data_IF_207258408778
#
_entry.id   IF_207258408778
#
_cell.length_a   1.000
_cell.length_b   1.000
_cell.length_c   1.000
_cell.angle_alpha   90.00
_cell.angle_beta   90.00
_cell.angle_gamma   90.00
#
_symmetry.space_group_name_H-M   'P 1'
#
loop_
_entity.id
_entity.type
_entity.pdbx_description
1 polymer ?
#
# COMPACT_ATOMS: atom_id res chain seq x y z
N UNK A 1 3.73 -5.22 14.71
CA UNK A 1 3.72 -3.68 15.20
C UNK A 1 1.80 -3.85 15.61
N UNK A 2 1.29 -3.14 16.18
CA UNK A 2 -0.39 -2.87 15.67
C UNK A 2 -0.76 -2.78 14.69
N UNK A 3 -0.37 -2.00 13.77
CA UNK A 3 -1.02 -1.47 12.49
C UNK A 3 -0.59 -3.01 11.27
N UNK A 4 0.15 -3.81 11.57
CA UNK A 4 0.30 -4.74 11.03
C UNK A 4 -0.87 -5.75 11.08
N UNK A 5 -1.21 -6.08 12.49
CA UNK A 5 -2.65 -6.74 13.09
C UNK A 5 -3.70 -6.22 12.59
N UNK A 6 -3.40 -4.69 12.52
CA UNK A 6 -5.20 -3.95 11.95
C UNK A 6 -4.63 -4.21 10.41
N UNK A 7 -3.96 -4.02 9.55
CA UNK A 7 -4.08 -4.58 8.09
C UNK A 7 -4.63 -5.94 7.82
N UNK A 8 -3.83 -6.98 8.86
CA UNK A 8 -4.30 -8.27 8.73
C UNK A 8 -5.68 -8.69 9.00
N UNK A 9 -6.58 -7.75 10.26
CA UNK A 9 -7.79 -8.21 10.53
C UNK A 9 -8.60 -7.37 9.19
N UNK A 10 -8.22 -6.27 8.59
CA UNK A 10 -8.84 -6.04 7.59
C UNK A 10 -8.62 -6.62 6.25
N UNK A 11 -7.45 -7.51 6.36
CA UNK A 11 -7.47 -8.60 4.87
C UNK A 11 -8.38 -9.54 5.15
N UNK A 12 -8.26 -10.32 6.09
CA UNK A 12 -9.12 -11.40 6.49
C UNK A 12 -10.67 -10.91 6.86
N UNK A 13 -11.43 -9.94 6.80
CA UNK A 13 -12.38 -9.25 6.73
C UNK A 13 -13.49 -9.56 5.89
N UNK A 14 -14.32 -10.77 5.82
CA UNK A 14 -15.26 -11.52 5.05
C UNK A 14 -16.62 -10.67 5.84
N UNK A 15 -17.52 -10.61 4.73
CA UNK A 15 -18.98 -9.84 4.88
C UNK A 15 -19.40 -10.12 3.29
N UNK A 16 -20.94 -10.92 3.89
CA UNK A 16 -21.80 -10.74 2.36
C UNK A 16 -22.41 -9.38 1.83
N UNK A 17 -22.34 -8.35 2.83
CA UNK A 17 -22.32 -6.87 2.07
C UNK A 17 -21.31 -7.17 0.65
N UNK A 18 -22.13 -6.42 0.11
CA UNK A 18 -21.14 -6.04 -1.46
C UNK A 18 -20.71 -4.50 -1.21
N UNK A 19 -21.57 -3.68 -0.95
CA UNK A 19 -20.77 -2.62 -0.88
C UNK A 19 -19.27 -2.52 0.47
N UNK A 20 -19.51 -3.08 1.46
CA UNK A 20 -18.49 -3.51 2.31
C UNK A 20 -17.35 -3.86 1.71
N UNK A 21 -17.76 -4.99 0.98
CA UNK A 21 -16.52 -5.52 0.06
C UNK A 21 -15.47 -4.82 -0.72
N UNK A 22 -16.64 -4.37 -1.66
CA UNK A 22 -16.26 -3.45 -2.90
C UNK A 22 -15.18 -1.88 -1.67
N UNK A 23 -15.33 -1.88 -0.99
CA UNK A 23 -14.71 -0.80 -0.45
C UNK A 23 -13.23 -1.01 0.53
N UNK A 24 -13.85 -2.69 1.11
CA UNK A 24 -12.69 -3.38 1.76
C UNK A 24 -11.32 -3.61 0.59
N UNK A 25 -11.89 -4.03 -0.21
CA UNK A 25 -10.59 -4.48 -1.51
C UNK A 25 -10.48 -2.62 -2.44
N UNK A 26 -11.07 -2.14 -2.23
CA UNK A 26 -10.36 -0.56 -2.64
C UNK A 26 -9.66 0.09 -1.56
N UNK A 27 -9.66 0.05 -0.65
CA UNK A 27 -8.58 0.40 0.31
C UNK A 27 -7.74 -0.83 0.41
N UNK A 28 -7.50 -1.44 0.47
CA UNK A 28 -6.47 -2.72 0.28
C UNK A 28 -5.91 -2.47 -1.19
N UNK A 29 -6.37 -2.25 -1.58
CA UNK A 29 -5.83 -1.78 -3.37
C UNK A 29 -4.67 -0.68 -2.70
N UNK A 30 -4.98 0.35 -1.95
CA UNK A 30 -4.42 1.60 -1.85
C UNK A 30 -3.15 0.71 -1.35
N UNK A 31 -3.25 0.28 -0.17
CA UNK A 31 -2.59 -0.11 0.68
C UNK A 31 -1.56 -0.51 0.27
N UNK A 32 -1.55 -1.80 -1.03
CA UNK A 32 -0.79 -2.42 -1.66
C UNK A 32 -0.01 -1.94 -2.67
N UNK A 33 -0.64 -0.80 -3.11
CA UNK A 33 -0.15 -0.03 -4.41
C UNK A 33 0.57 1.68 -4.09
N UNK A 34 -0.06 1.75 -3.14
CA UNK A 34 0.43 3.60 -2.43
C UNK A 34 -0.56 4.43 -3.47
N UNK A 35 -1.34 4.17 -4.35
CA UNK A 35 -2.34 4.96 -5.43
C UNK A 35 -3.15 5.44 -4.08
N UNK A 36 -3.39 6.91 -4.90
CA UNK A 36 -4.25 8.01 -3.97
C UNK A 36 -5.71 7.53 -4.60
N UNK A 37 -6.62 7.36 -4.01
CA UNK A 37 -8.40 7.76 -4.28
C UNK A 37 -8.47 8.31 -5.81
N UNK A 38 -7.95 9.28 -6.61
CA UNK A 38 -7.89 9.53 -7.75
C UNK A 38 -6.93 8.62 -8.61
N UNK A 39 -6.05 8.48 -8.45
CA UNK A 39 -5.06 7.50 -8.88
C UNK A 39 -5.54 6.15 -9.40
N UNK A 40 -6.39 5.54 -8.34
CA UNK A 40 -7.42 4.46 -8.35
C UNK A 40 -8.03 4.64 -9.38
N UNK A 41 -9.05 5.88 -9.52
CA UNK A 41 -10.19 5.95 -10.02
C UNK A 41 -10.00 6.12 -11.44
N UNK A 42 -9.01 7.19 -11.80
CA UNK A 42 -8.39 6.99 -13.13
C UNK A 42 -7.52 6.07 -13.85
N UNK A 43 -7.37 4.90 -13.20
CA UNK A 43 -6.36 3.66 -13.62
C UNK A 43 -7.09 2.91 -14.59
N UNK A 44 -6.75 2.64 -15.67
CA UNK A 44 -6.40 1.69 -16.70
C UNK A 44 -5.33 0.99 -17.42
N UNK A 45 -6.17 -0.14 -18.39
CA UNK A 45 -5.28 -1.26 -18.59
C UNK A 45 -4.02 -0.66 -19.44
N UNK A 46 -3.17 0.21 -19.64
CA UNK A 46 -3.00 1.36 -20.44
C UNK A 46 -1.61 1.57 -19.16
N UNK A 47 -2.18 1.25 -18.33
CA UNK A 47 -0.82 1.64 -17.00
C UNK A 47 0.25 0.67 -16.35
N UNK A 48 -0.47 -0.66 -17.12
CA UNK A 48 -0.20 -1.57 -16.84
C UNK A 48 1.12 -2.47 -18.13
N UNK A 49 2.47 -2.63 -17.28
CA UNK A 49 3.28 -3.05 -18.01
C UNK A 49 3.68 -4.59 -17.59
N UNK A 50 4.11 -5.24 -18.36
CA UNK A 50 5.19 -6.89 -17.87
C UNK A 50 6.50 -6.10 -18.58
N UNK A 51 7.22 -6.65 -17.46
CA UNK A 51 9.21 -6.38 -17.72
C UNK A 51 9.45 -7.65 -17.96
N UNK A 52 10.58 -8.08 -18.33
CA UNK A 52 11.24 -9.14 -18.86
C UNK A 52 11.23 -10.21 -17.79
N UNK A 53 11.40 -9.63 -16.80
CA UNK A 53 11.57 -11.30 -15.89
C UNK A 53 9.88 -11.07 -15.35
N UNK A 54 9.41 -10.84 -16.40
CA UNK A 54 7.74 -10.94 -16.11
C UNK A 54 7.42 -10.48 -14.70
N UNK A 55 7.23 -9.49 -14.54
CA UNK A 55 7.16 -8.78 -13.66
C UNK A 55 6.10 -7.69 -13.81
N UNK A 56 5.20 -7.70 -13.33
CA UNK A 56 3.82 -6.86 -13.82
C UNK A 56 4.38 -5.28 -12.88
N UNK A 57 3.53 -4.18 -13.62
CA UNK A 57 4.29 -2.85 -13.35
C UNK A 57 3.12 -2.03 -13.34
N UNK A 58 2.66 -1.30 -12.17
CA UNK A 58 1.75 -0.24 -12.30
C UNK A 58 2.50 1.19 -12.84
N UNK A 59 2.77 2.06 -14.00
CA UNK A 59 3.20 3.10 -14.51
C UNK A 59 2.03 4.09 -14.31
N UNK A 60 2.10 4.94 -13.76
CA UNK A 60 0.84 5.92 -13.48
C UNK A 60 1.42 7.27 -12.99
N UNK A 61 0.88 8.60 -14.09
CA UNK A 61 1.02 9.77 -13.44
C UNK A 61 0.36 10.21 -12.97
N UNK A 62 0.77 10.69 -11.54
CA UNK A 62 -0.53 11.34 -10.29
C UNK A 62 -1.27 12.71 -11.29
N UNK A 63 -2.27 12.25 -10.90
CA UNK A 63 -3.30 13.60 -11.05
C UNK A 63 -2.72 14.61 -10.50
N UNK A 64 -2.26 14.81 -9.65
CA UNK A 64 -2.09 15.76 -8.38
C UNK A 64 -1.07 16.64 -8.76
N UNK A 65 0.18 15.66 -9.17
CA UNK A 65 1.28 16.36 -9.66
C UNK A 65 1.83 16.17 -11.12
N UNK A 66 1.00 15.30 -12.08
CA UNK A 66 1.89 14.93 -13.12
C UNK A 66 3.12 13.81 -12.58
N UNK A 67 3.69 13.18 -11.54
CA UNK A 67 5.07 12.58 -11.28
C UNK A 67 4.66 11.28 -11.42
N UNK A 68 5.10 10.85 -12.61
CA UNK A 68 5.15 9.22 -12.56
C UNK A 68 5.65 8.35 -11.18
N UNK A 69 4.36 7.58 -11.30
CA UNK A 69 4.66 6.57 -9.83
C UNK A 69 4.79 5.17 -10.77
N UNK A 70 5.82 4.61 -10.06
CA UNK A 70 6.28 2.88 -10.56
C UNK A 70 5.94 2.38 -9.81
N UNK A 71 5.42 1.33 -9.71
CA UNK A 71 4.82 -0.03 -8.32
C UNK A 71 4.98 -1.20 -8.86
N UNK A 72 5.50 -1.94 -8.28
CA UNK A 72 5.58 -3.48 -9.07
C UNK A 72 4.20 -4.05 -7.93
N UNK A 73 3.40 -5.10 -8.71
CA UNK A 73 2.00 -5.55 -8.46
C UNK A 73 2.79 -6.33 -7.42
N UNK A 74 1.74 -6.35 -6.38
CA UNK A 74 1.98 -7.03 -5.46
C UNK A 74 0.85 -8.12 -5.56
N UNK A 75 1.21 -9.53 -4.98
CA UNK A 75 -0.06 -10.53 -5.04
C UNK A 75 -1.45 -10.33 -4.51
N UNK A 76 -1.25 -9.31 -3.70
CA UNK A 76 -2.71 -8.80 -3.03
C UNK A 76 -3.66 -8.15 -3.82
N UNK A 77 -2.73 -7.02 -5.09
CA UNK A 77 -3.55 -5.85 -5.70
C UNK A 77 -3.78 -6.92 -6.95
N UNK A 78 -3.28 -7.80 -7.44
CA UNK A 78 -3.36 -8.57 -8.61
C UNK A 78 -4.78 -9.33 -8.27
N UNK A 79 -4.75 -10.10 -7.19
CA UNK A 79 -6.23 -10.55 -6.82
C UNK A 79 -7.56 -9.82 -7.01
N UNK A 80 -7.37 -8.59 -6.22
CA UNK A 80 -7.91 -7.74 -6.23
C UNK A 80 -8.55 -7.03 -7.90
N UNK A 81 -7.51 -6.99 -8.39
CA UNK A 81 -8.30 -6.41 -9.87
C UNK A 81 -8.32 -7.72 -10.78
N UNK A 82 -8.08 -9.28 -10.58
CA UNK A 82 -8.73 -10.19 -10.83
C UNK A 82 -9.66 -10.52 -10.51
N UNK A 83 -10.26 -10.07 -9.37
CA UNK A 83 -11.42 -10.75 -8.91
C UNK A 83 -12.82 -9.32 -9.47
N UNK A 84 -12.21 -8.33 -9.97
CA UNK A 84 -13.60 -7.23 -10.74
C UNK A 84 -12.95 -7.13 -12.06
N UNK A 85 -12.25 -8.24 -12.69
CA UNK A 85 -12.19 -8.32 -14.03
C UNK A 85 -13.53 -9.04 -14.88
N UNK A 86 -13.85 -8.10 -16.02
CA UNK A 86 -14.80 -8.49 -16.63
C UNK A 86 -16.05 -6.80 -16.61
N UNK A 87 -15.88 -6.48 -15.31
CA UNK A 87 -16.73 -5.16 -14.95
C UNK A 87 -16.73 -3.74 -15.62
N UNK A 88 -17.57 -2.88 -15.64
CA UNK A 88 -17.70 -1.75 -16.56
C UNK A 88 -16.02 -0.87 -16.42
N UNK A 89 -15.49 -0.88 -15.25
CA UNK A 89 -14.47 0.01 -14.54
C UNK A 89 -13.63 -1.42 -14.56
N UNK A 90 -12.14 -0.61 -14.62
CA UNK A 90 -11.15 -1.68 -13.85
C UNK A 90 -11.43 -2.18 -12.41
N UNK A 91 -11.41 -1.28 -11.71
CA UNK A 91 -12.11 -1.35 -10.19
C UNK A 91 -12.93 -0.36 -10.09
N UNK A 92 -14.31 -1.24 -9.04
CA UNK A 92 -15.58 -0.73 -8.37
C UNK A 92 -15.19 0.28 -7.39
N UNK A 93 -14.42 1.51 -7.75
CA UNK A 93 -14.24 2.79 -6.63
C UNK A 93 -15.67 3.17 -6.69
N UNK A 94 -16.16 3.11 -5.28
CA UNK A 94 -16.92 4.27 -4.82
C UNK A 94 -16.56 5.65 -4.27
N UNK A 95 -17.75 6.57 -4.17
CA UNK A 95 -17.88 7.81 -4.16
C UNK A 95 -16.73 8.03 -2.34
N UNK A 96 -16.19 9.03 -2.52
CA UNK A 96 -15.21 9.14 -1.00
C UNK A 96 -15.66 8.94 0.37
N UNK A 97 -17.34 9.61 -0.25
CA UNK A 97 -18.27 10.08 1.30
C UNK A 97 -18.22 8.32 1.22
N UNK A 98 -18.91 8.05 0.32
CA UNK A 98 -18.98 6.35 0.40
C UNK A 98 -18.32 5.44 0.84
N UNK A 99 -17.50 5.31 0.58
CA UNK A 99 -16.38 5.05 0.98
C UNK A 99 -15.49 4.84 2.16
N UNK A 100 -15.18 6.32 2.53
CA UNK A 100 -14.78 6.10 4.01
C UNK A 100 -15.89 5.83 5.05
N UNK A 101 -17.26 5.51 4.52
CA UNK A 101 -18.45 5.63 5.73
C UNK A 101 -18.28 4.11 5.52
N UNK A 102 -18.45 3.68 4.11
CA UNK A 102 -18.23 1.69 4.77
C UNK A 102 -16.59 0.93 5.51
N UNK A 103 -15.27 2.17 5.25
CA UNK A 103 -14.77 1.95 5.92
C UNK A 103 -14.30 1.78 7.71
N UNK A 104 -15.28 2.80 8.24
CA UNK A 104 -15.61 3.49 9.17
C UNK A 104 -16.46 2.04 9.94
N UNK A 105 -17.86 1.32 9.34
CA UNK A 105 -18.10 0.53 9.49
C UNK A 105 -17.26 -0.46 8.91
N UNK A 106 -16.24 -1.57 8.35
CA UNK A 106 -15.29 -2.10 8.60
C UNK A 106 -14.74 -2.25 9.84
N UNK A 107 -13.75 -0.36 10.29
CA UNK A 107 -13.43 -0.96 11.30
C UNK A 107 -13.75 -1.28 12.79
N UNK A 108 -15.09 -0.81 12.95
CA UNK A 108 -15.96 -1.15 13.87
C UNK A 108 -16.11 -2.79 14.16
N UNK A 109 -16.61 -3.11 12.97
CA UNK A 109 -16.48 -5.05 13.10
C UNK A 109 -14.99 -5.71 12.92
N UNK A 110 -14.79 -4.87 12.77
CA UNK A 110 -12.41 -5.55 12.77
C UNK A 110 -12.43 -5.61 14.66
N UNK A 111 -13.09 -4.79 14.94
CA UNK A 111 -12.31 -4.30 16.63
C UNK A 111 -11.48 -3.30 16.20
N UNK A 112 -11.11 -2.09 15.26
CA UNK A 112 -9.94 -1.18 15.09
C UNK A 112 -10.63 -0.09 15.58
N UNK A 113 -10.10 0.52 16.71
CA UNK A 113 -10.32 1.61 17.58
C UNK A 113 -9.51 2.68 16.73
N UNK A 114 -8.47 2.51 15.48
CA UNK A 114 -8.43 4.21 14.94
C UNK A 114 -9.32 4.73 14.12
N UNK A 115 -9.62 5.61 13.53
CA UNK A 115 -10.56 6.22 12.15
C UNK A 115 -9.25 5.45 10.85
N UNK A 116 -10.38 4.57 10.15
CA UNK A 116 -10.01 4.52 9.03
C UNK A 116 -10.23 5.03 7.74
N UNK A 117 -9.88 5.82 7.09
CA UNK A 117 -10.30 6.26 5.88
C UNK A 117 -9.34 6.24 4.65
N UNK A 118 -10.05 6.28 3.45
CA UNK A 118 -9.06 5.72 1.91
C UNK A 118 -8.19 6.39 2.01
N UNK A 119 -8.08 8.01 2.29
CA UNK A 119 -6.54 8.35 2.37
C UNK A 119 -5.56 7.93 3.08
N UNK A 120 -5.57 7.01 4.33
CA UNK A 120 -4.77 6.65 5.26
C UNK A 120 -4.31 5.41 4.55
N UNK A 121 -4.76 4.64 3.44
CA UNK A 121 -4.13 3.55 2.63
C UNK A 121 -3.09 3.68 1.96
N UNK A 122 -2.98 5.00 1.43
CA UNK A 122 -0.95 5.40 1.00
C UNK A 122 0.26 5.99 2.12
N UNK A 123 -0.54 6.21 3.22
CA UNK A 123 0.33 5.95 4.38
C UNK A 123 0.66 4.66 4.59
N UNK A 124 -0.40 3.71 4.71
CA UNK A 124 0.01 2.74 4.98
C UNK A 124 1.00 1.71 4.18
N UNK A 125 0.50 1.83 2.81
CA UNK A 125 1.62 1.47 2.12
C UNK A 125 3.23 2.05 2.23
N UNK A 126 3.65 3.25 2.31
CA UNK A 126 4.46 3.79 2.78
C UNK A 126 5.26 3.49 4.23
N UNK A 127 4.06 3.44 5.32
CA UNK A 127 5.06 2.58 6.75
C UNK A 127 5.04 1.07 6.49
N UNK A 128 3.73 0.60 6.99
CA UNK A 128 3.42 -1.00 6.98
C UNK A 128 4.07 -2.02 6.24
N UNK A 129 3.37 -1.70 4.80
CA UNK A 129 3.71 -2.75 3.74
C UNK A 129 4.95 -2.32 3.01
N UNK A 130 5.88 -0.96 2.84
CA UNK A 130 7.13 -0.78 2.44
C UNK A 130 8.33 -0.15 3.46
N UNK A 131 8.46 0.46 4.15
CA UNK A 131 9.35 0.91 5.13
C UNK A 131 9.51 0.20 5.97
N UNK A 132 8.58 -0.48 6.71
CA UNK A 132 8.40 -1.48 8.04
C UNK A 132 9.16 -2.45 7.47
N UNK A 133 9.51 -3.17 6.12
CA UNK A 133 9.88 -4.02 5.52
C UNK A 133 11.45 -4.06 4.81
N UNK A 134 12.03 -2.92 5.25
CA UNK A 134 13.63 -2.41 4.73
C UNK A 134 13.24 -2.24 3.39
N UNK A 135 12.37 -1.63 3.10
CA UNK A 135 11.95 -0.64 1.54
C UNK A 135 12.94 0.51 2.05
N UNK A 136 13.26 1.03 1.21
CA UNK A 136 14.31 2.24 1.22
C UNK A 136 13.57 3.50 0.66
N UNK A 137 13.71 4.39 2.02
CA UNK A 137 13.13 5.79 1.23
C UNK A 137 13.21 6.27 0.31
N UNK A 138 15.10 6.10 -0.46
CA UNK A 138 14.32 6.82 -1.96
C UNK A 138 13.73 5.78 -2.94
N UNK A 139 13.65 4.83 -2.62
CA UNK A 139 12.54 3.36 -3.50
C UNK A 139 11.31 4.12 -3.54
N UNK A 140 10.45 4.45 -1.76
CA UNK A 140 9.57 4.52 -1.86
C UNK A 140 9.45 5.56 -1.94
N UNK A 141 9.97 6.70 -2.19
CA UNK A 141 9.64 7.71 -2.78
C UNK A 141 9.02 7.71 -4.22
N UNK A 142 10.28 7.07 -4.87
CA UNK A 142 9.81 6.72 -6.35
C UNK A 142 8.72 6.49 -6.76
N UNK A 143 8.46 5.31 -6.23
CA UNK A 143 6.94 4.45 -5.98
C UNK A 143 6.04 5.71 -6.20
N UNK A 144 6.06 6.25 -4.80
CA UNK A 144 4.48 7.35 -4.68
C UNK A 144 4.66 8.60 -5.61
N UNK A 145 5.80 8.74 -6.29
CA UNK A 145 5.39 10.04 -7.50
C UNK A 145 6.00 11.32 -6.77
N UNK A 146 7.33 11.19 -5.22
CA UNK A 146 7.27 12.01 -4.85
C UNK A 146 8.66 12.75 -6.02
N UNK A 147 8.81 14.09 -5.54
CA UNK A 147 10.03 14.64 -6.39
C UNK A 147 11.18 15.31 -5.53
N UNK A 148 10.87 14.91 -3.74
CA UNK A 148 11.67 15.11 -2.89
C UNK A 148 11.27 14.56 -1.28
N UNK A 149 12.19 14.23 -0.96
CA UNK A 149 12.17 13.66 0.44
C UNK A 149 11.77 14.11 1.65
N UNK A 150 11.01 14.81 1.46
CA UNK A 150 10.56 16.51 2.43
C UNK A 150 9.39 15.83 2.93
N UNK A 151 8.33 14.89 1.84
CA UNK A 151 7.22 14.44 2.35
C UNK A 151 7.22 13.20 3.55
N UNK A 152 8.60 12.84 3.46
CA UNK A 152 9.00 11.52 4.18
C UNK A 152 9.43 11.63 5.62
N UNK A 153 9.49 12.78 5.81
CA UNK A 153 10.39 12.80 7.12
C UNK A 153 9.03 12.64 8.23
N UNK A 154 8.22 12.77 7.96
CA UNK A 154 7.04 11.98 9.37
C UNK A 154 7.54 10.65 9.65
N UNK A 155 8.49 9.59 8.89
CA UNK A 155 8.82 8.64 9.14
C UNK A 155 10.32 8.24 9.68
N UNK A 156 10.79 9.32 10.00
CA UNK A 156 12.28 9.57 10.62
C UNK A 156 12.00 8.58 11.52
N UNK A 157 11.64 7.78 12.53
CA UNK A 157 11.32 7.56 13.77
C UNK A 157 11.39 5.60 13.21
N UNK A 158 10.36 5.43 12.07
CA UNK A 158 10.43 4.21 11.19
C UNK A 158 11.97 4.03 10.35
N UNK A 159 12.12 5.03 10.20
CA UNK A 159 13.95 4.94 9.18
C UNK A 159 14.87 4.40 10.13
N UNK A 160 14.76 5.25 11.64
CA UNK A 160 15.98 4.92 12.79
C UNK A 160 15.33 3.27 13.01
N UNK A 161 14.31 2.81 13.48
CA UNK A 161 14.06 1.40 13.75
C UNK A 161 14.28 0.46 12.29
N UNK A 162 14.57 0.96 11.44
CA UNK A 162 15.05 0.04 10.45
C UNK A 162 16.52 0.05 9.86
N UNK A 163 17.22 0.96 10.33
CA UNK A 163 18.45 0.72 10.18
C UNK A 163 19.00 0.40 11.69
N UNK A 164 18.58 0.47 12.55
CA UNK A 164 19.15 -0.72 14.05
C UNK A 164 18.79 -1.79 13.96
N UNK A 165 17.66 -2.37 12.95
CA UNK A 165 17.00 -3.64 12.75
C UNK A 165 18.25 -4.29 11.36
N UNK A 166 18.76 -3.82 10.52
CA UNK A 166 19.33 -3.84 9.77
C UNK A 166 20.91 -3.70 10.13
N UNK A 167 21.81 -2.77 10.83
CA UNK A 167 22.64 -2.93 11.52
C UNK A 167 22.77 -4.29 12.65
N UNK A 168 22.07 -4.62 13.35
CA UNK A 168 21.95 -5.93 14.34
C UNK A 168 22.03 -7.18 13.35
N UNK A 169 21.46 -7.10 11.90
CA UNK A 169 21.67 -7.95 11.40
C UNK A 169 23.01 -8.76 10.69
N UNK A 170 23.62 -7.17 10.37
CA UNK A 170 25.30 -7.04 9.79
C UNK A 170 25.77 -7.87 10.78
N UNK A 171 25.30 -7.06 12.17
CA UNK A 171 26.44 -7.11 13.30
C UNK A 171 26.74 -9.02 13.57
N UNK A 172 25.31 -9.61 13.49
CA UNK A 172 25.37 -10.79 13.73
C UNK A 172 26.13 -11.54 12.21
N UNK A 173 26.00 -11.35 11.02
CA UNK A 173 27.11 -11.94 9.91
C UNK A 173 28.57 -11.41 10.65
N UNK A 174 28.87 -10.56 11.21
CA UNK A 174 30.94 -10.22 11.59
C UNK A 174 30.73 -10.88 13.27
N UNK A 175 29.63 -11.17 13.68
CA UNK A 175 30.48 -11.52 15.48
C UNK A 175 30.65 -12.88 15.35
N UNK A 176 29.47 -13.88 14.24
CA UNK A 176 29.85 -15.13 14.35
C UNK A 176 30.66 -15.71 14.39
N UNK A 177 31.54 -15.77 14.01
CA UNK A 177 32.76 -15.62 13.31
C UNK A 177 33.82 -15.94 14.29
N UNK A 178 34.25 -16.44 15.21
CA UNK A 178 35.34 -16.43 16.38
C UNK A 178 36.76 -16.63 16.39
N UNK A 179 37.24 -16.34 14.62
CA UNK A 179 38.41 -16.07 13.88
C UNK A 179 38.55 -14.60 14.01
N UNK A 180 38.75 -14.00 14.63
CA UNK A 180 39.91 -12.54 14.30
C UNK A 180 40.42 -12.42 15.88
#
# INVERSE_FOLDING_TARGET
>A
SSDLEELRKIINFDTPLPRLERAKDMFLFGCFTGLSYIDIKTLTPEHFEKDNAGRIWIKKRRVKTGVLSRIPLLPIAKLILDKYKGGEKLLPIQDPADINKYLKDIAILCGINKRICFHTSRHTFASTVTLANNISLEVVSKMLGHTNTRMTAHYAKLIDKCIGEQMDKLMDTFTGDSDY
#
